data_IF_268979463066
#
_entry.id   IF_268979463066
#
_cell.length_a   1.000
_cell.length_b   1.000
_cell.length_c   1.000
_cell.angle_alpha   90.00
_cell.angle_beta   90.00
_cell.angle_gamma   90.00
#
_symmetry.space_group_name_H-M   'P 1'
#
loop_
_entity.id
_entity.type
_entity.pdbx_description
1 polymer ?
#
# COMPACT_ATOMS: atom_id res chain seq x y z
N UNK A 1 -28.41 -7.11 6.59
CA UNK A 1 -29.88 -5.51 6.86
C UNK A 1 -30.23 -5.69 7.71
N UNK A 2 -29.75 -4.86 8.38
CA UNK A 2 -29.98 -3.76 9.72
C UNK A 2 -28.63 -3.25 10.52
N UNK A 3 -28.44 -2.20 10.66
CA UNK A 3 -27.47 -1.69 11.65
C UNK A 3 -26.01 -1.02 10.25
N UNK A 4 -26.74 -0.35 9.48
CA UNK A 4 -25.83 0.95 9.30
C UNK A 4 -26.81 2.14 9.09
N UNK A 5 -26.79 3.15 10.67
CA UNK A 5 -26.96 4.46 10.91
C UNK A 5 -26.05 5.31 11.88
N UNK A 6 -25.66 5.99 11.55
CA UNK A 6 -25.16 7.48 12.04
C UNK A 6 -23.79 7.80 10.82
N UNK A 7 -24.57 8.73 10.23
CA UNK A 7 -23.24 10.16 10.05
C UNK A 7 -24.81 11.11 9.83
N UNK A 8 -24.42 11.90 11.15
CA UNK A 8 -25.51 12.96 10.45
C UNK A 8 -24.83 14.23 11.93
N UNK A 9 -25.13 15.04 11.37
CA UNK A 9 -24.02 16.28 12.18
C UNK A 9 -23.37 16.72 11.66
N UNK A 10 -22.59 18.06 10.90
CA UNK A 10 -23.08 19.08 11.04
C UNK A 10 -22.66 20.37 9.68
N UNK A 11 -23.22 20.71 9.04
CA UNK A 11 -23.02 22.29 8.76
C UNK A 11 -24.14 22.88 7.52
N UNK A 12 -24.83 23.86 8.02
CA UNK A 12 -25.67 24.15 6.75
C UNK A 12 -24.59 25.41 6.16
N UNK A 13 -24.78 25.50 4.57
CA UNK A 13 -23.86 25.61 3.70
C UNK A 13 -24.30 25.11 2.39
N UNK A 14 -25.74 24.60 1.88
CA UNK A 14 -25.81 23.87 0.84
C UNK A 14 -25.67 24.38 -0.77
N UNK A 15 -24.56 24.08 -0.76
CA UNK A 15 -23.75 23.75 -2.51
C UNK A 15 -24.31 22.47 -2.73
N UNK A 16 -24.78 22.57 -3.37
CA UNK A 16 -25.70 21.46 -4.16
C UNK A 16 -23.93 20.43 -4.80
N UNK A 17 -23.68 19.49 -3.71
CA UNK A 17 -22.36 18.73 -4.66
C UNK A 17 -23.09 17.49 -5.18
N UNK A 18 -23.74 17.59 -6.10
CA UNK A 18 -24.30 16.63 -6.76
C UNK A 18 -22.65 15.15 -7.44
N UNK A 19 -22.57 14.61 -6.50
CA UNK A 19 -21.66 14.09 -7.55
C UNK A 19 -22.42 12.55 -8.52
N UNK A 20 -21.99 12.71 -9.38
CA UNK A 20 -22.20 12.11 -10.61
C UNK A 20 -22.83 10.60 -10.86
N UNK A 21 -24.20 9.96 -10.38
CA UNK A 21 -24.48 8.67 -10.18
C UNK A 21 -23.84 8.16 -11.53
N UNK A 22 -22.29 7.60 -11.12
CA UNK A 22 -21.60 6.48 -12.17
C UNK A 22 -21.38 5.28 -11.61
N UNK A 23 -22.48 4.43 -10.64
CA UNK A 23 -23.19 3.45 -10.55
C UNK A 23 -23.49 2.86 -11.85
N UNK A 24 -22.60 1.86 -12.31
CA UNK A 24 -22.79 1.33 -13.55
C UNK A 24 -21.47 0.83 -14.63
N UNK A 25 -20.52 0.79 -14.24
CA UNK A 25 -19.81 0.11 -14.93
C UNK A 25 -19.68 -1.29 -15.72
N UNK A 26 -20.40 -1.64 -16.82
CA UNK A 26 -20.33 -3.23 -17.19
C UNK A 26 -19.01 -3.60 -16.77
N UNK A 27 -19.41 -4.67 -16.01
CA UNK A 27 -18.19 -5.65 -15.14
C UNK A 27 -17.68 -5.83 -13.84
N UNK A 28 -18.52 -4.97 -12.93
CA UNK A 28 -18.12 -5.26 -12.08
C UNK A 28 -18.45 -6.16 -10.45
N UNK A 29 -17.84 -6.78 -9.82
CA UNK A 29 -18.28 -7.28 -8.89
C UNK A 29 -19.65 -6.33 -8.30
N UNK A 30 -20.69 -7.85 -7.88
CA UNK A 30 -21.53 -6.86 -7.22
C UNK A 30 -21.47 -6.60 -5.64
N UNK A 31 -20.78 -7.12 -4.70
CA UNK A 31 -20.17 -5.76 -3.64
C UNK A 31 -19.49 -5.08 -4.08
N UNK A 32 -18.90 -4.81 -5.01
CA UNK A 32 -17.99 -3.89 -5.28
C UNK A 32 -19.28 -2.27 -5.79
N UNK A 33 -20.21 -2.54 -6.66
CA UNK A 33 -20.95 -1.88 -7.53
C UNK A 33 -21.76 -1.13 -5.72
N UNK A 34 -22.44 -2.49 -5.31
CA UNK A 34 -23.03 -2.33 -3.71
C UNK A 34 -22.22 -1.15 -3.27
N UNK A 35 -20.61 -1.04 -2.87
CA UNK A 35 -19.68 -0.18 -1.68
C UNK A 35 -19.87 1.02 -3.00
N UNK A 36 -19.37 0.71 -3.98
CA UNK A 36 -19.71 2.39 -4.67
C UNK A 36 -21.38 3.46 -4.81
N UNK A 37 -22.38 2.52 -4.87
CA UNK A 37 -22.87 3.26 -4.64
C UNK A 37 -23.43 3.59 -3.11
N UNK A 38 -23.35 3.22 -2.11
CA UNK A 38 -23.19 3.50 -0.99
C UNK A 38 -22.20 4.90 -0.72
N UNK A 39 -20.88 4.91 -1.10
CA UNK A 39 -20.21 6.18 -1.07
C UNK A 39 -20.65 7.40 -2.10
N UNK A 40 -20.96 7.03 -2.73
CA UNK A 40 -22.09 7.94 -3.84
C UNK A 40 -23.13 8.26 -3.47
N UNK A 41 -23.44 7.73 -1.95
CA UNK A 41 -24.89 8.55 -1.93
C UNK A 41 -24.44 9.66 -0.79
N UNK A 42 -23.73 9.83 -0.63
CA UNK A 42 -22.63 11.31 0.42
C UNK A 42 -22.03 12.39 -0.32
N UNK A 43 -23.14 13.10 -0.24
CA UNK A 43 -23.31 14.45 -1.02
C UNK A 43 -22.35 15.73 -0.19
N UNK A 44 -21.51 15.38 0.46
CA UNK A 44 -20.35 15.94 1.20
C UNK A 44 -19.31 16.15 0.25
N UNK A 45 -18.59 17.47 1.05
CA UNK A 45 -17.62 17.87 -0.24
C UNK A 45 -16.42 16.37 -0.11
N UNK A 46 -15.75 16.29 -1.11
CA UNK A 46 -14.98 15.40 -1.33
C UNK A 46 -13.84 14.94 -0.58
N UNK A 47 -13.51 13.87 -0.01
CA UNK A 47 -12.19 13.93 1.26
C UNK A 47 -10.76 14.56 1.36
N UNK A 48 -10.83 15.35 0.15
CA UNK A 48 -9.45 16.18 0.12
C UNK A 48 -9.89 17.65 0.53
N UNK A 49 -10.87 17.98 0.16
CA UNK A 49 -11.58 19.79 1.18
C UNK A 49 -12.14 19.39 2.50
N UNK A 50 -11.73 18.01 3.20
CA UNK A 50 -12.71 18.22 4.48
C UNK A 50 -11.29 18.72 5.27
N UNK A 51 -10.99 19.33 6.53
CA UNK A 51 -10.17 19.40 7.44
C UNK A 51 -9.12 17.84 7.49
N UNK A 52 -8.27 17.64 8.11
CA UNK A 52 -7.39 16.51 7.86
C UNK A 52 -7.58 15.57 8.70
N UNK A 53 -8.00 16.28 10.29
CA UNK A 53 -8.27 15.33 10.83
C UNK A 53 -9.56 14.39 10.51
N UNK A 54 -10.60 14.83 10.45
CA UNK A 54 -11.91 14.72 9.56
C UNK A 54 -11.76 13.40 9.04
N UNK A 55 -11.37 13.86 7.75
CA UNK A 55 -10.71 13.01 6.44
C UNK A 55 -10.08 12.05 7.07
N UNK A 56 -9.45 12.02 8.30
CA UNK A 56 -8.57 10.65 8.54
C UNK A 56 -9.37 10.00 9.18
N UNK A 57 -10.38 10.37 10.02
CA UNK A 57 -11.12 10.17 10.78
C UNK A 57 -12.09 9.07 9.90
N UNK A 58 -12.49 9.76 8.78
CA UNK A 58 -13.15 9.06 8.02
C UNK A 58 -13.01 7.84 7.58
N UNK A 59 -11.35 7.63 7.31
CA UNK A 59 -11.32 6.27 6.63
C UNK A 59 -10.89 5.66 7.43
N UNK A 60 -10.19 6.02 8.87
CA UNK A 60 -10.85 4.89 10.38
C UNK A 60 -12.51 4.38 10.48
N UNK A 61 -13.19 4.92 9.97
CA UNK A 61 -14.72 5.41 10.37
C UNK A 61 -14.99 3.60 9.29
N UNK A 62 -14.58 3.78 7.99
CA UNK A 62 -15.29 3.38 6.50
C UNK A 62 -15.23 1.58 6.97
N UNK A 63 -13.35 1.95 7.91
CA UNK A 63 -13.04 0.45 8.46
C UNK A 63 -13.37 -0.09 9.80
N UNK A 64 -14.56 0.59 10.10
CA UNK A 64 -15.15 -0.39 11.20
C UNK A 64 -15.62 -1.41 11.03
N UNK A 65 -15.51 -2.58 11.67
CA UNK A 65 -16.60 -3.66 11.57
C UNK A 65 -16.10 -4.27 12.74
N UNK A 66 -17.22 -4.61 13.69
CA UNK A 66 -17.28 -5.69 14.74
C UNK A 66 -17.19 -7.12 14.73
N UNK A 67 -17.29 -7.47 13.36
CA UNK A 67 -17.12 -9.06 13.17
C UNK A 67 -15.67 -9.46 13.52
N UNK A 68 -14.44 -8.42 13.15
CA UNK A 68 -13.15 -8.48 12.79
C UNK A 68 -12.94 -8.35 14.54
N UNK A 69 -11.75 -10.03 14.85
CA UNK A 69 -11.22 -9.91 15.80
C UNK A 69 -9.82 -10.57 15.60
N UNK A 70 -8.59 -9.80 16.97
CA UNK A 70 -7.33 -9.75 16.64
C UNK A 70 -6.83 -10.52 17.44
N UNK A 71 -7.84 -11.26 18.19
CA UNK A 71 -7.27 -12.25 19.86
C UNK A 71 -5.98 -13.20 19.12
N UNK A 72 -6.08 -13.72 18.34
CA UNK A 72 -4.95 -14.67 17.55
C UNK A 72 -3.62 -13.88 16.72
N UNK A 73 -3.02 -12.42 17.48
CA UNK A 73 -1.88 -11.59 17.02
C UNK A 73 -1.93 -10.91 18.10
N UNK A 74 -0.42 -10.64 18.12
CA UNK A 74 0.31 -9.04 19.14
C UNK A 74 0.37 -7.95 18.33
N UNK A 75 0.66 -6.99 18.76
CA UNK A 75 0.47 -5.66 18.41
C UNK A 75 1.70 -5.01 19.49
N UNK A 76 2.68 -4.22 19.12
CA UNK A 76 3.83 -4.30 19.39
C UNK A 76 4.30 -2.66 19.03
N UNK A 77 4.24 -1.72 19.36
CA UNK A 77 4.74 -0.36 18.73
C UNK A 77 6.12 -0.62 19.72
N UNK A 78 6.71 0.03 18.40
CA UNK A 78 8.35 0.37 18.75
C UNK A 78 8.63 1.79 18.02
N UNK A 79 9.32 2.85 18.78
CA UNK A 79 9.62 3.74 18.83
C UNK A 79 11.58 3.70 18.51
N UNK A 80 11.78 3.91 17.46
CA UNK A 80 12.99 4.75 17.81
C UNK A 80 13.89 5.58 17.02
N UNK A 81 14.92 6.47 17.87
CA UNK A 81 15.51 7.38 17.09
C UNK A 81 16.75 7.30 16.06
N UNK A 82 17.05 7.22 15.26
CA UNK A 82 18.37 7.71 14.47
C UNK A 82 18.48 9.02 13.88
N UNK A 83 19.85 9.53 14.27
CA UNK A 83 19.99 10.98 14.52
C UNK A 83 18.87 11.94 15.06
N UNK A 84 18.89 12.78 14.20
CA UNK A 84 17.51 13.81 14.99
C UNK A 84 16.14 13.46 14.29
N UNK A 85 15.69 11.80 13.67
CA UNK A 85 14.75 11.48 13.58
C UNK A 85 14.14 10.13 14.13
N UNK A 86 12.96 10.85 14.88
CA UNK A 86 12.37 9.62 15.86
C UNK A 86 11.26 9.22 14.69
N UNK A 87 11.13 7.24 14.20
CA UNK A 87 10.36 6.63 13.87
C UNK A 87 9.92 5.96 14.68
N UNK A 88 8.32 5.39 14.05
CA UNK A 88 7.70 4.53 15.10
C UNK A 88 7.50 3.43 14.01
N UNK A 89 6.92 2.44 14.71
CA UNK A 89 6.46 1.32 13.50
C UNK A 89 5.34 0.31 14.62
N UNK A 90 4.43 -0.35 14.22
CA UNK A 90 3.43 -0.93 14.69
C UNK A 90 3.90 -2.85 14.15
N UNK A 91 4.56 -3.55 15.09
CA UNK A 91 4.91 -5.19 14.96
C UNK A 91 3.57 -5.91 15.11
N UNK A 92 2.62 -6.53 13.99
CA UNK A 92 1.65 -7.43 13.90
C UNK A 92 2.71 -8.88 13.95
N UNK A 93 1.98 -9.77 15.07
CA UNK A 93 3.09 -10.97 15.26
C UNK A 93 2.00 -11.84 15.24
N UNK A 94 1.58 -13.45 14.92
CA UNK A 94 0.90 -14.12 15.35
C UNK A 94 1.15 -14.65 16.47
N UNK A 95 0.33 -15.10 17.69
CA UNK A 95 0.77 -15.58 19.08
C UNK A 95 0.60 -17.04 18.57
N UNK A 96 1.58 -17.59 19.30
CA UNK A 96 2.45 -18.98 19.48
C UNK A 96 3.72 -18.73 18.80
N UNK A 97 4.15 -17.75 17.73
CA UNK A 97 4.87 -18.11 16.99
C UNK A 97 6.46 -18.03 16.96
N UNK A 98 7.64 -18.59 16.61
CA UNK A 98 8.72 -18.88 16.87
C UNK A 98 9.28 -17.39 17.00
N UNK A 99 10.18 -17.57 17.77
CA UNK A 99 11.14 -16.61 18.57
C UNK A 99 11.36 -15.50 17.60
N UNK A 100 11.95 -16.30 16.45
CA UNK A 100 12.18 -15.56 15.55
C UNK A 100 11.57 -15.96 13.64
N UNK A 101 10.53 -14.86 13.66
CA UNK A 101 9.92 -15.18 11.96
C UNK A 101 10.11 -14.55 10.91
N UNK A 102 10.35 -14.41 10.16
CA UNK A 102 10.57 -13.82 8.47
C UNK A 102 9.79 -12.54 8.66
N UNK A 103 10.21 -11.63 8.02
CA UNK A 103 9.94 -9.92 8.22
C UNK A 103 9.33 -9.57 7.06
N UNK A 104 7.95 -8.50 6.91
CA UNK A 104 7.69 -7.77 6.13
C UNK A 104 7.01 -6.41 6.48
N UNK A 105 8.02 -5.63 5.93
CA UNK A 105 8.17 -4.14 6.02
C UNK A 105 6.79 -3.60 5.37
N UNK A 106 5.88 -2.84 5.59
CA UNK A 106 4.48 -2.28 5.06
C UNK A 106 4.45 -0.90 4.86
N UNK A 107 4.62 -0.49 4.00
CA UNK A 107 3.94 1.31 3.59
C UNK A 107 2.58 1.31 3.23
N UNK A 108 2.09 2.18 4.05
CA UNK A 108 0.35 1.69 3.84
C UNK A 108 0.37 2.54 2.45
N UNK A 109 -1.03 2.95 1.84
CA UNK A 109 -1.74 3.85 1.14
C UNK A 109 -2.56 4.54 1.67
N UNK A 110 -3.22 5.39 0.91
CA UNK A 110 -4.12 6.71 1.48
C UNK A 110 -3.59 7.95 1.22
N UNK A 111 -2.49 7.57 -0.03
CA UNK A 111 -2.18 9.07 -1.13
C UNK A 111 -1.13 9.95 0.04
N UNK A 112 -0.54 9.15 0.77
CA UNK A 112 0.63 9.93 1.47
C UNK A 112 -0.34 10.75 2.98
N UNK A 113 -1.33 10.88 2.59
CA UNK A 113 -2.43 11.78 3.57
C UNK A 113 -3.23 11.09 5.20
N UNK A 114 -3.91 10.13 3.94
CA UNK A 114 -5.34 9.81 5.19
C UNK A 114 -4.76 8.72 6.24
N UNK A 115 -4.57 7.55 5.50
CA UNK A 115 -4.74 6.36 6.05
C UNK A 115 -3.62 6.32 7.25
N UNK A 116 -3.41 5.23 8.06
CA UNK A 116 -2.62 4.63 9.04
C UNK A 116 -2.86 3.20 10.10
N UNK A 117 -2.38 2.86 11.17
CA UNK A 117 -2.53 1.35 11.22
C UNK A 117 -3.77 1.25 11.41
N UNK A 118 -4.28 1.81 11.78
CA UNK A 118 -5.99 1.23 11.99
C UNK A 118 -6.89 1.32 11.01
N UNK A 119 -6.81 1.96 9.86
CA UNK A 119 -7.11 1.64 8.63
C UNK A 119 -6.68 0.21 7.94
N UNK A 120 -5.25 0.08 8.38
CA UNK A 120 -4.79 -1.25 8.18
C UNK A 120 -5.04 -2.61 8.52
N UNK A 121 -5.17 -2.33 9.82
CA UNK A 121 -5.54 -3.44 10.96
C UNK A 121 -5.82 -4.65 10.15
N UNK A 122 -7.09 -4.76 9.48
CA UNK A 122 -7.44 -6.09 9.11
C UNK A 122 -6.28 -6.83 7.82
N UNK A 123 -5.93 -5.93 7.56
CA UNK A 123 -5.09 -6.58 6.46
C UNK A 123 -3.81 -6.91 6.66
N UNK A 124 -3.22 -6.34 8.22
CA UNK A 124 -1.77 -6.46 8.35
C UNK A 124 -1.90 -8.21 9.19
N UNK A 125 -3.25 -7.98 10.12
CA UNK A 125 -3.32 -9.33 10.51
C UNK A 125 -3.79 -10.49 9.88
N UNK A 126 -4.34 -10.55 9.25
CA UNK A 126 -4.74 -11.10 7.60
C UNK A 126 -3.54 -11.90 7.29
N UNK A 127 -2.29 -10.78 6.57
CA UNK A 127 -1.06 -11.51 6.36
C UNK A 127 -0.21 -11.71 7.25
N UNK A 128 -0.13 -10.89 8.56
CA UNK A 128 0.76 -11.98 9.20
C UNK A 128 0.38 -13.33 9.88
N UNK A 129 -1.17 -13.83 9.53
CA UNK A 129 -1.49 -15.14 10.20
C UNK A 129 -1.57 -15.93 9.16
N UNK A 130 -1.89 -15.52 7.94
CA UNK A 130 -2.01 -16.37 6.55
C UNK A 130 -0.43 -16.67 6.53
N UNK A 131 0.02 -15.79 6.23
CA UNK A 131 1.74 -15.85 5.81
C UNK A 131 2.69 -16.21 7.28
N UNK A 132 2.54 -16.26 8.18
CA UNK A 132 3.37 -16.77 9.34
C UNK A 132 4.68 -15.64 9.52
N UNK A 133 4.19 -14.49 9.11
CA UNK A 133 5.27 -13.54 9.42
C UNK A 133 4.67 -12.54 10.09
N UNK A 134 6.19 -11.96 10.70
CA UNK A 134 6.06 -10.52 11.43
C UNK A 134 5.48 -9.39 10.25
N UNK A 135 4.79 -8.36 10.43
CA UNK A 135 4.43 -7.56 9.89
C UNK A 135 5.21 -6.26 10.48
N UNK A 136 5.92 -5.58 10.25
CA UNK A 136 6.19 -3.79 10.26
C UNK A 136 5.86 -3.08 9.64
N UNK A 137 4.60 -2.64 10.33
CA UNK A 137 3.67 -1.58 9.26
C UNK A 137 4.56 -0.19 10.08
N UNK A 138 4.62 0.64 9.13
CA UNK A 138 5.58 2.15 9.00
C UNK A 138 4.67 2.94 9.58
N UNK A 139 4.71 3.66 10.59
CA UNK A 139 4.08 4.80 10.64
C UNK A 139 4.80 6.14 10.64
N UNK A 140 4.87 6.67 9.12
CA UNK A 140 5.62 7.26 8.37
C UNK A 140 4.54 8.84 8.50
N UNK A 141 5.77 9.99 8.30
CA UNK A 141 5.15 11.33 8.44
C UNK A 141 4.23 11.64 7.59
N UNK A 142 2.86 12.08 7.15
CA UNK A 142 2.60 12.01 6.35
C UNK A 142 1.97 13.44 5.79
N UNK A 143 2.13 13.58 4.69
CA UNK A 143 1.53 14.89 3.91
C UNK A 143 0.25 15.28 4.23
N UNK A 144 -0.30 16.50 4.23
CA UNK A 144 1.17 17.48 3.97
C UNK A 144 1.56 18.30 4.89
N UNK A 145 1.92 17.74 6.36
CA UNK A 145 2.58 17.72 7.79
C UNK A 145 4.31 17.94 7.27
N UNK A 146 4.38 16.70 6.21
CA UNK A 146 5.50 16.26 5.67
C UNK A 146 5.59 15.94 4.59
N UNK A 147 6.14 16.50 3.53
CA UNK A 147 6.13 16.10 1.50
C UNK A 147 7.46 15.42 1.68
N UNK A 148 7.50 14.75 0.53
CA UNK A 148 8.77 14.55 -0.10
C UNK A 148 10.56 15.35 0.38
N UNK A 149 11.46 14.44 0.59
CA UNK A 149 11.46 12.93 1.36
C UNK A 149 11.23 12.58 2.30
N UNK A 150 10.44 12.75 3.33
CA UNK A 150 10.88 12.22 4.35
C UNK A 150 10.15 11.35 5.00
N UNK A 151 9.10 11.14 4.14
CA UNK A 151 8.21 9.40 4.60
C UNK A 151 9.38 7.99 3.85
N UNK A 152 10.22 8.63 2.79
CA UNK A 152 10.58 7.46 2.29
C UNK A 152 12.01 7.60 2.77
N UNK A 153 12.53 8.25 3.07
CA UNK A 153 13.79 8.48 4.27
C UNK A 153 13.63 7.87 5.79
N UNK A 154 12.32 8.05 6.45
CA UNK A 154 11.86 7.44 7.39
C UNK A 154 11.21 6.01 6.81
N UNK A 155 10.92 5.65 6.27
CA UNK A 155 10.93 4.05 5.28
C UNK A 155 12.11 3.46 5.33
N UNK A 156 12.91 3.80 4.63
CA UNK A 156 15.03 3.37 4.57
C UNK A 156 15.36 3.44 5.87
N UNK A 157 15.05 4.51 6.63
CA UNK A 157 15.43 3.77 8.36
C UNK A 157 15.09 2.69 9.21
N UNK A 158 13.56 2.39 8.88
CA UNK A 158 12.60 1.51 9.36
C UNK A 158 13.47 0.39 8.52
N UNK A 159 13.72 0.21 7.60
CA UNK A 159 13.84 -1.22 6.92
C UNK A 159 15.90 -1.25 7.27
N UNK A 160 17.01 -0.59 7.69
CA UNK A 160 17.87 -0.61 8.08
C UNK A 160 17.89 -0.75 9.63
N UNK A 161 17.28 -0.34 10.24
CA UNK A 161 16.92 -0.23 11.59
C UNK A 161 16.76 -2.08 12.08
N UNK A 162 15.69 -2.42 10.64
CA UNK A 162 14.72 -3.71 11.14
C UNK A 162 16.31 -4.84 10.96
N UNK A 163 16.89 -4.26 9.89
CA UNK A 163 18.13 -5.54 9.66
C UNK A 163 18.98 -5.54 10.45
N UNK A 164 19.34 -4.53 11.30
CA UNK A 164 20.27 -4.32 12.56
C UNK A 164 19.98 -4.55 13.44
N UNK A 165 18.23 -4.86 13.66
CA UNK A 165 18.27 -4.95 15.51
C UNK A 165 17.02 -5.30 15.52
N UNK A 166 16.45 -5.94 14.59
CA UNK A 166 15.22 -7.03 14.52
C UNK A 166 14.97 -8.26 15.64
N UNK A 167 16.34 -8.92 15.46
CA UNK A 167 16.56 -10.15 15.86
C UNK A 167 15.94 -9.67 17.55
N UNK A 168 16.24 -8.59 18.22
CA UNK A 168 15.82 -8.24 19.58
C UNK A 168 14.08 -8.26 19.64
N UNK A 169 13.33 -7.91 18.48
CA UNK A 169 12.14 -7.98 18.70
C UNK A 169 11.57 -8.88 17.81
N UNK A 170 12.38 -10.60 18.00
CA UNK A 170 11.85 -11.61 17.63
C UNK A 170 11.76 -11.36 15.76
N UNK A 171 12.24 -10.86 14.98
CA UNK A 171 12.17 -10.66 13.82
C UNK A 171 13.55 -10.93 13.09
N UNK A 172 13.24 -11.53 11.93
CA UNK A 172 14.32 -12.23 10.58
C UNK A 172 14.89 -10.88 10.24
N UNK A 173 15.96 -10.56 10.66
CA UNK A 173 16.70 -9.40 10.51
C UNK A 173 17.42 -9.39 8.82
N UNK A 174 17.56 -10.89 8.11
CA UNK A 174 18.55 -11.28 6.97
C UNK A 174 17.32 -11.82 6.07
N UNK A 175 16.15 -11.81 6.07
CA UNK A 175 14.70 -12.20 5.39
C UNK A 175 13.49 -11.06 5.27
N UNK A 176 14.08 -10.06 4.74
CA UNK A 176 13.33 -8.70 5.23
C UNK A 176 12.32 -8.80 3.60
N UNK A 177 11.32 -8.79 3.47
CA UNK A 177 10.23 -8.48 2.74
C UNK A 177 9.43 -6.97 2.13
N UNK A 178 9.86 -6.16 1.41
CA UNK A 178 9.16 -4.97 1.56
C UNK A 178 7.90 -4.44 0.91
N UNK A 179 6.50 -4.07 1.05
CA UNK A 179 5.55 -3.92 0.35
C UNK A 179 4.75 -2.46 0.87
N UNK A 180 3.82 -2.73 0.17
CA UNK A 180 2.91 -1.47 0.19
C UNK A 180 1.50 -1.31 -0.60
N UNK A 181 0.58 -0.51 -0.48
CA UNK A 181 -0.36 -1.02 -1.38
C UNK A 181 -0.69 1.02 -1.75
N UNK A 182 -1.12 1.23 -2.68
CA UNK A 182 -1.36 2.75 -3.66
C UNK A 182 -0.07 4.03 -3.65
N UNK A 183 -0.29 4.50 -2.83
CA UNK A 183 1.15 5.42 -2.45
C UNK A 183 2.10 4.51 -1.58
N UNK A 184 1.71 3.71 -0.54
CA UNK A 184 2.70 3.08 -0.02
C UNK A 184 3.38 1.58 -0.85
N UNK A 185 3.06 1.57 -2.03
CA UNK A 185 3.54 0.60 -3.05
C UNK A 185 5.09 1.53 -3.91
N UNK A 186 4.29 3.04 -3.80
CA UNK A 186 5.45 3.76 -4.07
C UNK A 186 6.44 3.52 -3.68
N UNK A 187 6.50 4.01 -1.98
CA UNK A 187 7.58 4.20 -1.41
C UNK A 187 8.07 2.85 -1.13
N UNK A 188 7.40 1.40 -1.28
CA UNK A 188 8.08 0.19 -0.88
C UNK A 188 9.43 0.15 -2.16
N UNK A 189 9.07 0.38 -3.47
CA UNK A 189 9.77 0.59 -4.16
C UNK A 189 10.93 1.83 -3.97
N UNK A 190 10.90 3.09 -3.50
CA UNK A 190 11.33 4.07 -3.00
C UNK A 190 12.90 3.47 -2.47
N UNK A 191 12.05 2.65 -1.22
CA UNK A 191 12.96 2.36 0.02
C UNK A 191 13.74 1.55 -0.86
N UNK A 192 13.53 0.34 -1.22
CA UNK A 192 14.41 -0.72 -2.31
C UNK A 192 15.38 -0.06 -2.96
N UNK A 193 14.78 1.16 -4.01
CA UNK A 193 15.71 1.51 -4.87
C UNK A 193 17.39 2.78 -3.54
N UNK A 194 16.32 2.95 -2.68
CA UNK A 194 17.81 3.83 -1.68
C UNK A 194 18.47 2.57 -0.81
N UNK A 195 17.55 1.21 -0.40
CA UNK A 195 18.46 0.15 -0.42
C UNK A 195 19.42 -0.40 -1.22
N UNK A 196 19.10 -0.14 -2.24
CA UNK A 196 20.28 -1.11 -3.57
C UNK A 196 21.44 0.24 -3.77
N UNK A 197 21.01 1.57 -3.44
CA UNK A 197 22.11 2.53 -3.65
C UNK A 197 22.98 2.87 -2.59
N UNK A 198 22.19 2.52 -1.18
CA UNK A 198 23.02 2.51 -0.21
C UNK A 198 23.95 1.07 0.15
N UNK A 199 23.87 0.00 -0.80
CA UNK A 199 24.17 -1.10 -0.48
C UNK A 199 23.40 -1.99 0.98
N UNK A 200 22.95 -1.70 1.13
CA UNK A 200 22.39 -2.03 2.79
C UNK A 200 20.90 -1.44 2.58
N UNK A 201 20.28 -1.99 4.06
CA UNK A 201 20.07 -3.31 3.84
C UNK A 201 19.44 -4.38 2.38
N UNK A 202 19.72 -5.77 3.03
CA UNK A 202 19.50 -6.62 1.62
C UNK A 202 18.40 -6.94 1.51
N UNK A 203 16.98 -6.47 0.37
CA UNK A 203 15.70 -7.04 0.71
C UNK A 203 15.56 -8.19 -0.19
N UNK A 204 15.05 -9.18 -0.35
CA UNK A 204 14.71 -10.62 -0.54
C UNK A 204 13.36 -10.27 -1.98
N UNK A 205 12.11 -9.53 -1.70
CA UNK A 205 11.57 -9.19 -2.48
C UNK A 205 10.73 -7.77 -2.26
N UNK A 206 9.55 -7.50 -2.78
CA UNK A 206 9.42 -6.36 -2.85
C UNK A 206 7.61 -7.32 -3.02
N UNK A 207 6.17 -6.52 -2.74
CA UNK A 207 4.85 -6.66 -2.97
C UNK A 207 4.44 -5.15 -3.04
N UNK A 208 3.85 -5.20 -4.47
CA UNK A 208 3.30 -4.01 -4.99
C UNK A 208 2.10 -4.09 -5.06
N UNK A 209 1.01 -3.46 -4.17
CA UNK A 209 -0.59 -3.37 -4.35
C UNK A 209 -1.31 -1.98 -4.85
N UNK A 210 -1.36 -2.24 -6.30
CA UNK A 210 -2.00 -1.21 -6.83
C UNK A 210 -1.49 0.25 -6.69
N UNK A 211 0.51 0.11 -7.44
CA UNK A 211 1.29 1.18 -6.92
C UNK A 211 1.26 2.43 -7.89
N UNK A 212 0.85 3.67 -7.29
CA UNK A 212 1.28 5.00 -7.86
C UNK A 212 3.16 4.68 -8.25
N UNK A 213 3.23 5.03 -9.03
CA UNK A 213 4.29 5.06 -10.22
C UNK A 213 4.85 6.47 -10.91
N UNK A 214 3.79 6.81 -11.26
CA UNK A 214 3.89 7.83 -12.24
C UNK A 214 3.14 9.53 -11.97
N UNK A 215 3.80 10.54 -12.29
CA UNK A 215 2.99 11.78 -11.98
C UNK A 215 2.13 12.23 -13.41
N UNK A 216 2.05 11.31 -14.38
CA UNK A 216 1.46 11.60 -15.61
C UNK A 216 -0.11 11.09 -15.12
N UNK A 217 -1.07 11.83 -15.00
CA UNK A 217 -2.66 11.40 -14.85
C UNK A 217 -3.48 11.50 -15.91
N UNK A 218 -2.57 11.12 -17.30
CA UNK A 218 -3.22 10.96 -18.61
C UNK A 218 -3.25 9.67 -19.38
N UNK A 219 -3.13 8.33 -18.21
CA UNK A 219 -2.84 7.06 -18.96
C UNK A 219 -4.65 6.56 -19.23
N UNK A 220 -4.53 5.93 -20.65
CA UNK A 220 -6.21 5.35 -20.86
C UNK A 220 -6.99 4.79 -19.31
N UNK A 221 -6.23 4.37 -18.47
CA UNK A 221 -6.74 3.78 -17.00
C UNK A 221 -7.19 5.38 -16.36
N UNK A 222 -6.40 6.12 -15.92
CA UNK A 222 -6.84 7.85 -15.54
C UNK A 222 -7.90 8.20 -16.50
N UNK A 223 -8.01 8.64 -17.92
CA UNK A 223 -9.15 8.99 -18.62
C UNK A 223 -10.45 8.31 -18.67
N UNK A 224 -10.07 6.87 -18.90
CA UNK A 224 -11.55 6.02 -18.27
C UNK A 224 -12.30 6.13 -16.71
N UNK A 225 -11.17 5.78 -15.94
CA UNK A 225 -11.50 5.85 -14.35
C UNK A 225 -11.36 6.96 -13.92
N UNK A 226 -11.34 8.18 -14.38
CA UNK A 226 -11.40 9.54 -14.01
C UNK A 226 -12.14 10.10 -12.65
N UNK A 227 -13.37 9.17 -12.45
CA UNK A 227 -14.36 9.39 -11.36
C UNK A 227 -15.59 8.13 -11.37
N UNK A 228 -15.89 8.20 -9.90
CA UNK A 228 -17.08 6.71 -9.97
C UNK A 228 -16.70 5.75 -9.20
N UNK A 229 -15.18 5.54 -9.61
CA UNK A 229 -14.52 4.16 -9.32
C UNK A 229 -13.67 4.44 -7.45
N UNK A 230 -14.34 5.23 -7.19
CA UNK A 230 -13.91 5.35 -5.63
C UNK A 230 -12.23 6.49 -5.68
N UNK A 231 -11.92 5.91 -6.01
CA UNK A 231 -10.14 6.82 -6.24
C UNK A 231 -10.20 7.47 -7.67
N UNK A 232 -10.36 9.07 -7.55
CA UNK A 232 -10.37 9.59 -8.59
C UNK A 232 -9.35 10.80 -8.88
N UNK A 233 -9.04 10.39 -10.36
CA UNK A 233 -7.79 11.34 -10.99
C UNK A 233 -7.76 13.21 -10.30
N UNK A 234 -8.86 13.56 -9.90
CA UNK A 234 -8.81 15.21 -9.26
C UNK A 234 -8.12 14.69 -7.37
N UNK A 235 -8.62 13.23 -7.30
CA UNK A 235 -7.94 12.70 -6.05
C UNK A 235 -6.70 12.97 -6.17
N UNK A 236 -6.07 12.38 -7.11
CA UNK A 236 -4.70 11.74 -7.20
C UNK A 236 -3.57 13.11 -8.21
N UNK A 237 -4.29 13.82 -8.67
CA UNK A 237 -4.08 15.58 -8.65
C UNK A 237 -3.38 16.17 -7.52
N UNK A 238 -4.12 16.17 -6.20
CA UNK A 238 -4.44 16.55 -4.92
C UNK A 238 -3.24 15.98 -4.49
N UNK A 239 -3.33 14.48 -4.10
CA UNK A 239 -2.11 13.83 -3.66
C UNK A 239 -0.37 13.84 -4.08
N UNK A 240 -0.57 14.32 -5.38
CA UNK A 240 1.16 15.12 -6.02
C UNK A 240 1.06 16.22 -5.40
N UNK A 241 -0.07 17.18 -5.24
CA UNK A 241 0.41 19.08 -5.25
C UNK A 241 0.95 18.52 -3.66
N UNK A 242 0.39 18.07 -2.40
CA UNK A 242 0.87 17.53 -0.88
C UNK A 242 2.23 17.09 -0.81
N UNK A 243 2.07 15.62 -2.03
CA UNK A 243 3.05 14.72 -1.20
C UNK A 243 4.57 15.44 -2.17
N UNK A 244 4.18 15.96 -3.42
CA UNK A 244 5.70 16.56 -3.99
C UNK A 244 5.35 18.04 -4.79
N UNK A 245 5.30 18.67 -3.95
CA UNK A 245 4.39 20.21 -4.38
C UNK A 245 5.82 21.01 -5.82
N UNK A 246 6.79 21.16 -5.20
CA UNK A 246 7.82 20.94 -6.61
C UNK A 246 7.94 19.68 -7.19
N UNK A 247 7.60 20.59 -8.94
CA UNK A 247 7.59 19.59 -10.03
C UNK A 247 8.76 19.43 -10.54
N UNK A 248 9.83 20.20 -10.20
CA UNK A 248 11.73 19.84 -10.82
C UNK A 248 11.81 18.35 -10.03
N UNK A 249 11.66 17.72 -8.56
CA UNK A 249 11.63 16.08 -8.37
C UNK A 249 10.59 15.33 -8.95
N UNK A 250 9.32 15.73 -9.92
CA UNK A 250 8.68 14.75 -10.19
C UNK A 250 9.28 13.98 -11.70
N UNK A 251 10.48 13.73 -11.77
CA UNK A 251 11.49 13.26 -12.66
C UNK A 251 12.50 12.22 -11.83
N UNK A 252 12.28 12.29 -10.24
CA UNK A 252 13.09 11.37 -9.53
C UNK A 252 12.56 10.20 -9.42
N UNK A 253 13.35 8.56 -9.69
CA UNK A 253 13.30 7.97 -9.62
C UNK A 253 12.69 7.39 -8.22
N UNK A 254 12.80 7.76 -7.20
CA UNK A 254 12.37 7.91 -5.52
C UNK A 254 10.95 8.53 -5.56
N UNK A 255 10.45 9.16 -6.70
CA UNK A 255 9.16 10.21 -6.69
C UNK A 255 8.75 9.40 -7.58
N UNK A 256 8.74 9.11 -9.23
CA UNK A 256 8.08 8.49 -10.26
C UNK A 256 9.18 7.22 -10.81
N UNK A 257 8.91 5.87 -9.80
CA UNK A 257 9.58 5.04 -10.50
C UNK A 257 9.26 4.38 -11.75
N UNK A 258 7.92 4.83 -12.56
CA UNK A 258 7.86 4.67 -14.01
C UNK A 258 9.11 5.32 -14.99
N UNK A 259 9.35 6.54 -14.11
CA UNK A 259 10.73 7.48 -15.17
C UNK A 259 11.63 6.98 -14.60
N UNK A 260 12.09 5.84 -13.71
CA UNK A 260 13.72 5.30 -13.64
C UNK A 260 14.27 4.99 -14.33
N UNK A 261 15.25 4.95 -14.57
CA UNK A 261 16.65 4.17 -15.48
C UNK A 261 16.25 2.91 -15.36
N UNK A 262 16.76 2.26 -16.55
CA UNK A 262 16.83 0.46 -16.30
C UNK A 262 18.17 0.56 -15.51
N UNK A 263 18.84 0.88 -15.35
CA UNK A 263 20.29 1.15 -14.24
C UNK A 263 19.70 1.09 -12.80
N UNK A 264 18.86 2.20 -12.52
CA UNK A 264 18.16 2.67 -11.42
C UNK A 264 17.06 0.93 -10.70
N UNK A 265 16.49 0.57 -11.94
CA UNK A 265 15.68 -0.73 -11.97
C UNK A 265 16.54 -2.24 -11.73
N UNK A 266 17.70 -2.42 -12.61
CA UNK A 266 18.55 -3.03 -12.15
C UNK A 266 18.99 -3.36 -11.09
N UNK A 267 18.95 -5.07 -10.69
CA UNK A 267 19.08 -5.72 -9.21
C UNK A 267 18.07 -5.37 -8.06
N UNK A 268 17.05 -4.21 -8.64
CA UNK A 268 16.24 -4.75 -7.92
C UNK A 268 15.34 -5.99 -7.04
N UNK A 269 15.01 -6.12 -5.94
CA UNK A 269 14.34 -7.71 -5.28
C UNK A 269 13.47 -8.01 -6.54
N UNK A 270 13.21 -9.16 -6.63
CA UNK A 270 12.37 -9.59 -7.51
C UNK A 270 10.25 -9.51 -6.79
N UNK A 271 9.69 -9.20 -7.17
CA UNK A 271 8.84 -8.58 -7.59
C UNK A 271 6.96 -8.76 -7.71
N UNK A 272 6.38 -9.15 -6.40
CA UNK A 272 4.20 -9.00 -6.95
C UNK A 272 4.13 -7.77 -7.21
N UNK A 273 3.17 -7.61 -8.19
CA UNK A 273 2.66 -6.23 -9.02
C UNK A 273 1.33 -6.71 -8.47
N UNK A 274 0.42 -6.31 -8.04
CA UNK A 274 -1.18 -6.37 -8.36
C UNK A 274 -1.90 -5.01 -8.96
N UNK A 275 -2.40 -5.37 -9.72
CA UNK A 275 -3.66 -4.13 -9.91
C UNK A 275 -5.06 -4.51 -10.42
N UNK A 276 -5.77 -3.85 -10.41
CA UNK A 276 -7.08 -3.83 -10.10
C UNK A 276 -7.60 -3.12 -11.51
N UNK A 277 -8.51 -4.15 -11.91
CA UNK A 277 -9.33 -3.48 -13.90
C UNK A 277 -9.87 -2.09 -13.14
N UNK A 278 -10.50 -1.43 -12.44
CA UNK A 278 -11.21 -0.59 -12.44
C UNK A 278 -10.58 0.56 -11.73
N UNK A 279 -9.19 1.13 -11.81
CA UNK A 279 -8.22 1.83 -11.37
C UNK A 279 -7.93 2.91 -12.26
N UNK A 280 -7.42 3.71 -11.89
CA UNK A 280 -7.03 4.73 -12.66
C UNK A 280 -5.05 4.61 -12.46
N UNK A 281 -4.65 4.16 -11.45
CA UNK A 281 -3.48 3.51 -11.54
C UNK A 281 -2.91 2.37 -12.38
N UNK A 282 -3.80 1.84 -12.92
CA UNK A 282 -3.71 0.27 -13.49
C UNK A 282 -2.44 0.51 -14.43
N UNK A 283 -2.50 1.50 -15.62
CA UNK A 283 -1.67 1.07 -16.57
C UNK A 283 -0.21 1.87 -16.57
N UNK A 284 -0.12 2.50 -15.47
CA UNK A 284 1.02 3.21 -14.62
C UNK A 284 1.76 1.82 -13.84
N UNK A 285 0.89 1.31 -13.21
CA UNK A 285 1.56 -0.24 -12.50
C UNK A 285 1.89 -1.27 -12.99
N UNK A 286 1.40 -1.30 -14.04
CA UNK A 286 1.34 -2.76 -15.27
C UNK A 286 2.34 -2.09 -16.29
N UNK A 287 2.49 -1.10 -16.83
CA UNK A 287 3.78 0.01 -17.03
C UNK A 287 5.14 -0.30 -16.34
N UNK A 288 4.87 -0.04 -14.70
CA UNK A 288 6.26 -0.33 -14.64
C UNK A 288 6.50 -1.79 -14.24
N UNK A 289 6.00 -2.82 -14.54
CA UNK A 289 5.98 -3.95 -14.28
C UNK A 289 6.61 -4.61 -15.42
N UNK A 290 6.09 -4.19 -16.56
CA UNK A 290 6.68 -4.16 -17.99
C UNK A 290 8.31 -4.11 -17.63
N UNK A 291 8.76 -2.13 -17.13
CA UNK A 291 9.72 -1.92 -17.13
C UNK A 291 10.87 -2.25 -16.13
N UNK A 292 10.19 -3.25 -14.99
CA UNK A 292 11.58 -3.62 -14.01
C UNK A 292 11.46 -4.90 -14.97
N UNK A 293 11.21 -6.02 -15.73
CA UNK A 293 11.31 -7.18 -16.27
C UNK A 293 12.49 -6.62 -17.93
N UNK A 294 12.23 -5.28 -17.92
CA UNK A 294 13.01 -4.84 -18.83
C UNK A 294 14.67 -4.60 -18.17
N UNK A 295 14.47 -4.50 -17.07
CA UNK A 295 15.31 -4.00 -16.52
C UNK A 295 16.05 -5.26 -15.79
N UNK A 296 15.47 -6.56 -16.15
CA UNK A 296 15.99 -7.88 -15.57
C UNK A 296 15.47 -8.65 -14.09
N UNK A 297 15.14 -7.42 -13.65
CA UNK A 297 14.18 -8.12 -12.44
C UNK A 297 12.42 -9.16 -12.55
N UNK A 298 12.81 -10.23 -11.81
CA UNK A 298 12.34 -11.58 -11.28
C UNK A 298 10.32 -10.84 -11.24
N UNK A 299 9.83 -10.41 -12.08
CA UNK A 299 8.51 -9.79 -11.89
C UNK A 299 7.35 -11.03 -12.12
N UNK A 300 6.20 -11.28 -11.38
CA UNK A 300 4.93 -11.53 -11.33
C UNK A 300 4.43 -10.53 -11.26
N UNK A 301 3.36 -9.97 -12.64
CA UNK A 301 1.74 -9.16 -12.40
C UNK A 301 1.15 -9.78 -12.73
N UNK A 302 -0.17 -8.86 -11.86
CA UNK A 302 -1.42 -9.73 -11.92
C UNK A 302 -2.60 -8.35 -12.19
N UNK A 303 -3.72 -8.34 -12.86
CA UNK A 303 -4.73 -7.52 -12.84
C UNK A 303 -5.77 -8.45 -11.74
N UNK A 304 -6.50 -8.14 -11.10
CA UNK A 304 -7.60 -8.73 -10.48
C UNK A 304 -9.07 -7.90 -11.35
N UNK A 305 -9.67 -8.25 -11.86
CA UNK A 305 -11.03 -8.38 -12.47
C UNK A 305 -12.20 -8.28 -11.77
N UNK A 306 -12.86 -6.77 -12.32
CA UNK A 306 -14.40 -6.44 -11.45
C UNK A 306 -14.08 -5.90 -10.40
N UNK A 307 -13.25 -5.41 -9.75
CA UNK A 307 -11.96 -4.46 -8.58
C UNK A 307 -12.19 -3.24 -8.82
N UNK A 308 -11.79 -2.41 -7.58
CA UNK A 308 -11.54 -0.65 -7.71
C UNK A 308 -9.62 -0.57 -7.02
N UNK A 309 -9.31 0.53 -7.12
CA UNK A 309 -8.41 0.86 -6.23
C UNK A 309 -8.85 0.39 -4.52
N UNK A 310 -7.66 0.24 -3.74
CA UNK A 310 -7.89 -0.22 -2.66
C UNK A 310 -8.48 -1.00 -1.71
N UNK A 311 -9.03 -2.32 -3.11
CA UNK A 311 -9.99 -3.48 -2.62
C UNK A 311 -9.38 -4.20 -1.73
N UNK A 312 -7.50 -4.48 -1.41
CA UNK A 312 -7.46 -5.52 -0.58
C UNK A 312 -7.48 -4.95 0.63
N UNK A 313 -7.45 -3.45 1.21
CA UNK A 313 -7.36 -2.78 2.27
C UNK A 313 -8.71 -2.57 2.67
N UNK A 314 -9.76 -1.90 1.78
CA UNK A 314 -11.06 -1.83 2.08
C UNK A 314 -12.03 -3.25 3.16
N UNK A 315 -12.09 -2.56 3.95
CA UNK A 315 -13.01 -3.99 5.23
C UNK A 315 -14.35 -3.85 4.18
N UNK A 316 -15.29 -3.29 3.47
CA UNK A 316 -16.48 -3.74 3.13
C UNK A 316 -16.10 -4.56 2.06
N UNK A 317 -15.34 -5.14 1.13
CA UNK A 317 -14.84 -5.54 0.00
C UNK A 317 -13.67 -7.16 0.33
N UNK A 318 -13.64 -6.79 1.63
CA UNK A 318 -12.62 -7.96 2.10
C UNK A 318 -13.22 -9.33 1.25
N UNK A 319 -14.11 -9.44 1.54
CA UNK A 319 -15.07 -11.02 1.69
C UNK A 319 -15.46 -11.45 0.16
N UNK A 320 -15.11 -10.42 -1.06
CA UNK A 320 -15.30 -10.76 -2.39
C UNK A 320 -14.10 -11.90 -2.88
N UNK A 321 -14.10 -12.59 -3.63
CA UNK A 321 -13.13 -13.29 -4.25
C UNK A 321 -11.89 -12.53 -4.87
N UNK A 322 -11.92 -11.50 -5.46
CA UNK A 322 -10.38 -10.89 -5.83
C UNK A 322 -10.20 -10.43 -4.58
N UNK A 323 -10.45 -9.79 -3.45
CA UNK A 323 -10.02 -9.37 -2.31
C UNK A 323 -9.10 -10.54 -1.26
N UNK A 324 -10.29 -11.89 -1.65
CA UNK A 324 -9.28 -13.20 -0.93
C UNK A 324 -8.21 -13.76 -2.18
N UNK A 325 -8.64 -14.14 -3.15
CA UNK A 325 -7.17 -14.76 -4.05
C UNK A 325 -6.23 -13.81 -3.77
N UNK A 326 -6.44 -12.58 -4.04
CA UNK A 326 -4.76 -11.67 -4.05
C UNK A 326 -4.21 -11.67 -2.60
N UNK A 327 -5.52 -11.73 -1.83
CA UNK A 327 -4.75 -11.98 -0.18
C UNK A 327 -4.02 -13.47 -0.13
N UNK A 328 -4.22 -14.19 -0.86
CA UNK A 328 -3.87 -15.44 -0.73
C UNK A 328 -2.17 -15.54 -1.60
N UNK A 329 -2.35 -14.74 -2.70
CA UNK A 329 -1.21 -14.57 -3.69
C UNK A 329 -0.01 -14.07 -3.43
N UNK A 330 -0.61 -12.87 -2.31
CA UNK A 330 0.30 -12.53 -1.35
C UNK A 330 0.79 -13.34 -0.49
N UNK A 331 0.48 -13.61 0.27
CA UNK A 331 1.06 -15.16 1.45
C UNK A 331 1.36 -15.79 0.46
N UNK A 332 1.16 -16.36 -0.14
CA UNK A 332 2.29 -17.70 -1.09
C UNK A 332 3.18 -16.91 -1.57
N UNK A 333 3.20 -16.01 -2.44
CA UNK A 333 4.72 -15.09 -2.13
C UNK A 333 5.46 -14.50 -1.63
N UNK A 334 5.00 -14.60 -0.28
CA UNK A 334 5.90 -14.33 0.94
C UNK A 334 6.28 -15.63 1.42
N UNK A 335 5.41 -16.48 1.96
CA UNK A 335 5.71 -17.96 1.79
C UNK A 335 7.37 -18.35 1.50
N UNK A 336 7.07 -18.07 -0.27
CA UNK A 336 8.30 -18.79 -1.39
C UNK A 336 9.15 -17.52 -1.46
N UNK A 337 9.04 -16.69 -0.67
CA UNK A 337 10.21 -15.63 -0.66
C UNK A 337 11.13 -15.71 0.56
N UNK A 338 10.55 -16.53 1.39
CA UNK A 338 11.57 -16.90 2.55
C UNK A 338 11.77 -18.31 2.70
N UNK A 339 11.48 -19.43 2.08
CA UNK A 339 12.45 -20.52 1.61
C UNK A 339 13.94 -20.41 1.16
N UNK A 340 14.57 -20.91 2.09
CA UNK A 340 15.99 -20.91 1.62
C UNK A 340 15.99 -21.63 0.37
N UNK A 341 16.84 -20.82 -0.60
CA UNK A 341 17.51 -21.19 -2.02
C UNK A 341 18.25 -22.61 -1.75
N UNK A 342 17.16 -23.42 -1.56
CA UNK A 342 18.19 -25.04 -2.03
C UNK A 342 19.66 -24.62 -3.12
N UNK A 343 20.64 -25.04 -2.33
CA UNK A 343 21.73 -24.82 -2.96
C UNK A 343 21.96 -25.54 -4.23
N UNK A 344 21.61 -25.03 -4.93
CA UNK A 344 21.91 -26.22 -6.25
C UNK A 344 23.09 -26.89 -6.42
N UNK A 345 23.22 -28.29 -5.74
CA UNK A 345 24.48 -29.10 -6.05
C UNK A 345 24.72 -28.98 -7.67
N UNK A 346 25.14 -27.94 -7.68
CA UNK A 346 26.77 -28.01 -8.53
C UNK A 346 27.27 -29.22 -8.59
N UNK A 347 26.58 -30.52 -8.78
CA UNK A 347 27.56 -31.52 -9.68
C UNK A 347 29.04 -31.32 -10.54
N UNK A 348 30.13 -30.89 -10.33
CA UNK A 348 30.94 -30.85 -10.97
C UNK A 348 30.70 -32.20 -12.37
N UNK A 349 31.06 -32.21 -13.25
CA UNK A 349 31.07 -32.78 -14.63
C UNK A 349 31.83 -32.20 -15.56
#
# INVERSE_FOLDING_TARGET
MKHILIVLCLFLGINNYAQVKLAGSYGLDPAVQEFLEVIHSYNGPPLQELPLDVGRAAMENLQKDSTLTYDKVNFTKIKFKEKSKEVSVVVVKPKGAKKIIPTFIYFHGGGWVFNGFETHKRLMRDIALKAEVAVVFVEFSRAPEASYPVANEEGYLVASFISKYGKKYGLDSTNIVVGGDSAGGNMATAVAMMAKQNGFPKLKAQILLYPVTDTNLNTPSYERFSKGHYLTRSTMKWFWEVYAPNKDIHSLATVAPLKASLNDLKNLPKTLLITAEYDVLRDEGEAYAKKLRMAKVPVVSTRYGGTIHDFLMLNPLRETFASKAALEQICNFLKESYKKEKKSDEKEL
#
